data_IF_771387491869
#
_entry.id   IF_771387491869
#
_cell.length_a   1.000
_cell.length_b   1.000
_cell.length_c   1.000
_cell.angle_alpha   90.00
_cell.angle_beta   90.00
_cell.angle_gamma   90.00
#
_symmetry.space_group_name_H-M   'P 1'
#
loop_
_entity.id
_entity.type
_entity.pdbx_description
1 polymer ?
#
# COMPACT_ATOMS: atom_id res chain seq x y z
N UNK A 1 -95.24 -154.80 113.32
CA UNK A 1 -96.27 -155.02 113.78
C UNK A 1 -96.75 -153.89 114.45
N UNK A 2 -98.25 -152.97 114.33
CA UNK A 2 -98.26 -152.00 114.62
C UNK A 2 -100.47 -152.02 114.46
N UNK A 3 -100.82 -151.72 116.05
CA UNK A 3 -102.34 -151.41 115.93
C UNK A 3 -102.72 -150.46 114.99
N UNK A 4 -104.09 -149.86 114.33
CA UNK A 4 -104.43 -149.20 113.71
C UNK A 4 -105.88 -149.17 113.84
N UNK A 5 -106.79 -147.75 114.28
CA UNK A 5 -107.79 -147.67 114.41
C UNK A 5 -108.63 -146.82 112.90
N UNK A 6 -109.53 -147.65 112.28
CA UNK A 6 -109.60 -147.08 111.60
C UNK A 6 -111.29 -146.43 111.47
N UNK A 7 -111.46 -144.96 110.71
CA UNK A 7 -112.96 -144.46 111.02
C UNK A 7 -113.88 -144.76 109.41
N UNK A 8 -114.67 -145.69 109.33
CA UNK A 8 -115.51 -145.86 108.56
C UNK A 8 -116.48 -144.72 108.00
N UNK A 9 -116.34 -143.60 106.99
CA UNK A 9 -116.73 -142.68 106.17
C UNK A 9 -118.46 -142.82 106.00
N UNK A 10 -118.39 -143.81 105.83
CA UNK A 10 -120.04 -143.80 105.07
C UNK A 10 -120.79 -143.66 106.12
N UNK A 11 -120.56 -144.69 107.36
CA UNK A 11 -121.24 -144.06 108.99
C UNK A 11 -121.63 -142.64 109.27
N UNK A 12 -120.80 -141.42 109.02
CA UNK A 12 -121.10 -140.22 108.99
C UNK A 12 -121.66 -139.38 107.90
N UNK A 13 -122.51 -140.21 107.04
CA UNK A 13 -123.23 -139.58 105.75
C UNK A 13 -124.00 -138.82 106.37
N UNK A 14 -124.34 -138.97 107.36
CA UNK A 14 -125.93 -138.59 107.69
C UNK A 14 -125.74 -137.49 108.81
N UNK A 15 -124.38 -137.72 109.49
CA UNK A 15 -124.18 -136.68 110.27
C UNK A 15 -124.12 -135.25 110.55
N UNK A 16 -124.47 -134.85 110.90
CA UNK A 16 -124.85 -133.14 111.30
C UNK A 16 -124.39 -132.55 112.51
N UNK A 17 -123.61 -132.04 112.15
CA UNK A 17 -122.37 -131.06 113.49
C UNK A 17 -123.50 -130.55 114.32
N UNK A 18 -123.81 -130.59 115.65
CA UNK A 18 -124.62 -129.33 116.72
C UNK A 18 -123.74 -127.99 116.32
N UNK A 19 -124.28 -126.95 116.16
CA UNK A 19 -124.36 -125.74 116.05
C UNK A 19 -123.93 -125.11 117.30
N UNK A 20 -123.23 -125.80 118.29
CA UNK A 20 -123.00 -125.08 120.01
C UNK A 20 -122.38 -123.54 119.32
N UNK A 21 -122.91 -122.49 119.75
CA UNK A 21 -122.33 -121.52 120.21
C UNK A 21 -122.00 -120.38 120.98
N UNK A 22 -121.13 -120.70 122.03
CA UNK A 22 -120.82 -119.67 123.21
C UNK A 22 -120.27 -118.42 122.73
N UNK A 23 -119.79 -117.53 123.40
CA UNK A 23 -119.67 -116.37 123.09
C UNK A 23 -118.28 -116.11 123.37
N UNK A 24 -117.32 -115.74 122.30
CA UNK A 24 -115.71 -115.75 122.47
C UNK A 24 -115.15 -116.78 122.21
N UNK A 25 -115.75 -117.84 121.26
CA UNK A 25 -115.24 -119.35 121.27
C UNK A 25 -115.40 -119.58 119.56
N UNK A 26 -114.48 -120.41 119.27
CA UNK A 26 -114.57 -120.66 117.83
C UNK A 26 -114.87 -122.37 117.99
N UNK A 27 -114.90 -122.85 116.60
CA UNK A 27 -114.75 -124.22 116.88
C UNK A 27 -113.72 -125.11 116.02
N UNK A 28 -113.07 -125.96 116.80
CA UNK A 28 -111.85 -126.51 116.36
C UNK A 28 -111.58 -127.01 114.78
N UNK A 29 -112.77 -127.39 113.93
CA UNK A 29 -112.96 -127.32 112.84
C UNK A 29 -112.50 -126.80 112.28
N UNK A 30 -113.14 -124.85 112.18
CA UNK A 30 -112.92 -123.79 111.53
C UNK A 30 -111.25 -123.93 111.25
N UNK A 31 -110.83 -124.32 112.09
CA UNK A 31 -109.44 -123.89 112.26
C UNK A 31 -107.93 -124.83 111.70
N UNK A 32 -108.90 -125.99 111.29
CA UNK A 32 -107.96 -127.03 110.38
C UNK A 32 -108.49 -126.93 109.18
N UNK A 33 -107.70 -127.11 107.94
CA UNK A 33 -108.15 -127.28 106.27
C UNK A 33 -108.24 -128.72 105.88
N UNK A 34 -109.40 -129.20 105.55
CA UNK A 34 -109.34 -130.42 105.52
C UNK A 34 -109.72 -130.50 103.90
N UNK A 35 -110.01 -131.60 103.61
CA UNK A 35 -109.94 -131.75 102.05
C UNK A 35 -111.68 -132.60 102.21
N UNK A 36 -112.38 -132.07 101.45
CA UNK A 36 -114.22 -132.15 101.88
C UNK A 36 -115.17 -133.67 101.91
N UNK A 37 -114.47 -134.77 101.56
CA UNK A 37 -114.53 -136.01 101.75
C UNK A 37 -114.63 -136.35 103.01
N UNK A 38 -113.49 -135.74 103.77
CA UNK A 38 -113.06 -136.27 105.61
C UNK A 38 -113.97 -135.08 106.12
N UNK A 39 -114.81 -134.25 105.85
CA UNK A 39 -115.08 -133.05 106.65
C UNK A 39 -116.08 -133.91 107.78
N UNK A 40 -116.90 -134.88 107.46
CA UNK A 40 -118.06 -134.85 108.14
C UNK A 40 -117.32 -135.83 109.50
N UNK A 41 -116.21 -136.43 108.85
CA UNK A 41 -115.46 -137.49 110.11
C UNK A 41 -114.90 -136.31 111.11
N UNK A 42 -114.34 -135.19 110.09
CA UNK A 42 -113.43 -134.84 111.14
C UNK A 42 -114.44 -133.32 112.25
N UNK A 43 -115.26 -133.01 111.70
CA UNK A 43 -116.40 -132.35 111.86
C UNK A 43 -117.12 -134.03 113.62
N UNK A 44 -117.39 -134.65 113.69
CA UNK A 44 -117.56 -135.67 114.43
C UNK A 44 -116.31 -136.13 115.65
N UNK A 45 -115.04 -135.80 115.27
CA UNK A 45 -114.16 -136.02 115.94
C UNK A 45 -113.70 -134.55 116.79
N UNK A 46 -114.43 -133.51 116.00
CA UNK A 46 -113.80 -132.44 116.99
C UNK A 46 -115.63 -131.49 117.69
N UNK A 47 -116.71 -132.52 117.19
CA UNK A 47 -118.14 -131.94 117.33
C UNK A 47 -118.12 -130.77 118.39
N UNK A 48 -117.25 -131.51 119.95
CA UNK A 48 -117.63 -130.48 120.97
C UNK A 48 -116.40 -130.01 121.54
N UNK A 49 -115.31 -129.17 120.71
CA UNK A 49 -114.56 -129.05 120.63
C UNK A 49 -114.36 -127.77 120.59
N UNK A 50 -114.54 -126.54 121.63
CA UNK A 50 -114.61 -124.89 121.40
C UNK A 50 -113.24 -124.47 121.52
N UNK A 51 -112.46 -123.64 120.88
CA UNK A 51 -111.38 -122.98 121.13
C UNK A 51 -111.52 -121.42 121.59
N UNK A 52 -111.15 -121.34 122.64
CA UNK A 52 -111.12 -119.67 123.19
C UNK A 52 -109.63 -119.08 123.05
N UNK A 53 -109.69 -118.00 123.42
CA UNK A 53 -108.69 -116.97 123.02
C UNK A 53 -108.70 -116.14 124.86
N UNK A 54 -109.26 -116.42 125.62
CA UNK A 54 -109.53 -115.91 126.77
C UNK A 54 -108.99 -116.70 127.78
N UNK A 55 -108.07 -116.34 128.71
CA UNK A 55 -107.00 -117.23 129.84
C UNK A 55 -108.10 -117.44 131.17
N UNK A 56 -109.43 -116.97 131.09
CA UNK A 56 -110.27 -116.79 132.15
C UNK A 56 -111.33 -117.83 132.07
N UNK A 57 -111.87 -118.34 133.20
CA UNK A 57 -112.47 -119.71 133.55
C UNK A 57 -114.48 -118.95 133.24
N UNK A 58 -114.87 -119.80 132.38
CA UNK A 58 -115.74 -119.10 132.10
C UNK A 58 -117.15 -120.22 133.42
N UNK A 59 -117.70 -119.42 133.95
CA UNK A 59 -118.68 -119.99 134.70
C UNK A 59 -119.89 -119.90 134.17
N UNK A 60 -120.37 -120.10 132.80
CA UNK A 60 -121.57 -120.12 132.58
C UNK A 60 -121.87 -121.09 131.63
N UNK A 61 -120.77 -122.47 132.60
CA UNK A 61 -120.72 -124.19 131.93
C UNK A 61 -121.80 -124.89 132.40
N UNK A 62 -122.79 -124.46 133.17
CA UNK A 62 -124.10 -125.47 133.09
C UNK A 62 -125.06 -126.27 133.30
N UNK A 63 -124.62 -126.22 131.73
CA UNK A 63 -126.01 -126.83 131.21
C UNK A 63 -125.52 -127.06 129.23
N UNK A 64 -124.24 -127.49 129.32
CA UNK A 64 -123.67 -127.81 128.06
C UNK A 64 -122.17 -128.81 128.18
N UNK A 65 -122.03 -130.00 126.93
CA UNK A 65 -121.65 -130.92 127.23
C UNK A 65 -120.31 -130.77 126.16
N UNK A 66 -119.90 -129.40 126.76
CA UNK A 66 -118.32 -129.22 125.55
C UNK A 66 -117.13 -129.08 126.53
N UNK A 67 -116.10 -129.20 125.71
CA UNK A 67 -114.71 -128.64 125.85
C UNK A 67 -114.09 -127.85 125.56
N UNK A 68 -114.22 -126.89 126.14
CA UNK A 68 -112.97 -125.73 126.11
C UNK A 68 -111.68 -125.68 125.66
N UNK A 69 -110.75 -125.83 125.17
CA UNK A 69 -109.49 -125.40 124.82
C UNK A 69 -109.28 -124.10 124.25
N UNK A 70 -108.51 -123.86 125.56
CA UNK A 70 -107.70 -122.58 125.50
C UNK A 70 -106.31 -122.74 123.63
N UNK A 71 -105.70 -121.28 123.48
CA UNK A 71 -105.27 -121.34 122.18
C UNK A 71 -103.70 -122.10 122.40
N UNK A 72 -103.52 -121.70 123.81
CA UNK A 72 -102.22 -121.98 124.33
C UNK A 72 -102.23 -123.42 124.23
N UNK A 73 -103.00 -124.66 124.62
CA UNK A 73 -103.37 -125.80 124.97
C UNK A 73 -102.54 -126.00 126.59
N UNK A 74 -102.97 -124.16 127.32
CA UNK A 74 -102.41 -124.69 129.11
C UNK A 74 -103.45 -125.43 129.70
N UNK A 75 -104.87 -125.18 129.33
CA UNK A 75 -105.94 -125.95 130.57
C UNK A 75 -107.15 -126.02 129.30
N UNK A 76 -107.86 -127.49 129.63
CA UNK A 76 -109.12 -127.89 129.19
C UNK A 76 -110.52 -127.96 130.07
N UNK A 77 -111.11 -127.12 129.89
CA UNK A 77 -112.33 -127.24 130.89
C UNK A 77 -113.27 -128.18 130.18
N UNK A 78 -113.64 -129.00 130.99
CA UNK A 78 -115.02 -129.91 130.91
C UNK A 78 -116.01 -129.77 132.16
N UNK A 79 -116.82 -130.38 131.87
CA UNK A 79 -118.52 -130.20 132.74
C UNK A 79 -117.90 -130.09 134.10
N UNK A 80 -116.97 -131.38 134.25
CA UNK A 80 -116.67 -131.62 136.08
C UNK A 80 -115.30 -131.40 136.19
N UNK A 81 -114.36 -131.55 135.44
CA UNK A 81 -112.80 -131.66 135.80
C UNK A 81 -111.96 -130.71 134.94
N UNK A 82 -111.36 -129.94 135.05
CA UNK A 82 -110.37 -128.55 134.96
C UNK A 82 -108.89 -129.14 134.67
N UNK A 83 -108.31 -129.73 133.77
CA UNK A 83 -107.40 -130.05 133.49
C UNK A 83 -106.29 -129.02 133.16
N UNK A 84 -104.78 -128.49 133.48
CA UNK A 84 -104.23 -127.76 133.17
C UNK A 84 -102.17 -128.35 133.44
N UNK A 85 -101.91 -127.85 133.05
CA UNK A 85 -100.40 -128.52 132.50
C UNK A 85 -99.71 -127.78 131.36
N UNK A 86 -98.49 -127.33 131.19
CA UNK A 86 -97.68 -127.56 130.26
C UNK A 86 -96.88 -128.22 129.60
N UNK A 87 -97.67 -128.03 128.31
CA UNK A 87 -96.71 -129.78 127.24
C UNK A 87 -95.64 -128.55 126.48
N UNK A 88 -94.63 -130.03 126.72
CA UNK A 88 -93.14 -129.71 126.29
C UNK A 88 -93.00 -129.51 124.64
N UNK A 89 -91.71 -128.85 124.42
CA UNK A 89 -91.22 -128.71 123.16
C UNK A 89 -91.05 -129.50 122.25
N UNK A 90 -91.28 -130.80 122.44
CA UNK A 90 -90.74 -131.55 121.66
C UNK A 90 -91.66 -132.89 121.17
N UNK A 91 -92.83 -133.23 121.84
CA UNK A 91 -94.24 -133.82 121.69
C UNK A 91 -95.11 -132.80 120.88
N UNK A 92 -95.00 -133.17 118.98
CA UNK A 92 -95.75 -132.78 118.55
C UNK A 92 -95.11 -132.13 117.01
N UNK A 93 -93.64 -132.45 116.58
CA UNK A 93 -93.06 -131.54 115.65
C UNK A 93 -93.19 -132.61 114.17
N UNK A 94 -93.29 -133.56 113.97
CA UNK A 94 -93.16 -134.44 112.64
C UNK A 94 -93.84 -133.45 111.38
N UNK A 95 -94.35 -132.59 111.43
CA UNK A 95 -95.06 -131.67 110.31
C UNK A 95 -94.36 -130.44 109.99
N UNK A 96 -93.39 -129.82 110.76
CA UNK A 96 -92.27 -129.00 110.65
C UNK A 96 -91.12 -128.91 109.72
N UNK A 97 -90.35 -130.18 109.87
CA UNK A 97 -89.23 -130.75 109.01
C UNK A 97 -89.31 -130.59 107.81
N UNK A 98 -90.62 -130.86 107.04
CA UNK A 98 -90.81 -131.32 105.78
C UNK A 98 -90.65 -130.02 105.07
N UNK A 99 -91.41 -129.09 105.55
CA UNK A 99 -91.50 -127.71 104.87
C UNK A 99 -89.98 -126.92 105.17
N UNK A 100 -89.25 -127.15 106.12
CA UNK A 100 -87.96 -126.64 106.16
C UNK A 100 -87.13 -127.12 104.83
N UNK A 101 -87.36 -128.43 105.01
CA UNK A 101 -86.03 -128.51 103.77
C UNK A 101 -86.52 -127.67 102.24
N UNK A 102 -87.88 -127.57 102.16
CA UNK A 102 -88.75 -127.25 101.03
C UNK A 102 -87.65 -125.83 100.95
N UNK A 103 -87.89 -124.77 101.99
CA UNK A 103 -87.38 -123.18 101.89
C UNK A 103 -85.70 -123.24 102.03
N UNK A 104 -84.87 -124.45 102.38
CA UNK A 104 -83.72 -124.52 102.26
C UNK A 104 -83.05 -124.48 100.74
N UNK A 105 -84.03 -125.88 100.18
CA UNK A 105 -83.60 -125.74 98.83
C UNK A 105 -83.75 -124.67 97.56
N UNK A 106 -84.91 -124.04 98.04
CA UNK A 106 -85.40 -122.49 97.30
C UNK A 106 -84.31 -121.99 98.02
N UNK A 107 -83.62 -121.48 98.91
CA UNK A 107 -82.57 -120.65 99.16
C UNK A 107 -81.44 -120.87 98.60
N UNK A 108 -81.29 -122.35 98.33
CA UNK A 108 -79.56 -122.16 97.65
C UNK A 108 -80.08 -122.16 96.31
N UNK A 109 -81.02 -122.25 95.61
CA UNK A 109 -81.21 -122.05 94.06
C UNK A 109 -81.05 -120.60 94.14
N UNK A 110 -81.73 -119.65 95.05
CA UNK A 110 -81.77 -118.01 94.83
C UNK A 110 -79.94 -117.80 95.17
N UNK A 111 -79.47 -118.36 96.04
CA UNK A 111 -77.58 -117.83 96.22
C UNK A 111 -76.81 -118.45 95.01
N UNK A 112 -77.11 -119.51 94.53
CA UNK A 112 -76.64 -119.98 93.18
C UNK A 112 -76.86 -119.00 92.28
N UNK A 113 -78.30 -118.42 91.73
CA UNK A 113 -77.82 -117.65 91.31
C UNK A 113 -77.63 -116.11 91.62
N UNK A 114 -77.78 -115.63 92.32
CA UNK A 114 -76.65 -114.53 92.76
C UNK A 114 -75.65 -114.76 92.74
N UNK A 115 -74.50 -115.78 93.01
CA UNK A 115 -73.47 -115.81 92.62
C UNK A 115 -73.32 -116.39 91.51
N UNK A 116 -73.71 -116.66 90.49
CA UNK A 116 -73.56 -117.00 88.87
C UNK A 116 -73.72 -115.14 88.52
N UNK A 117 -74.34 -114.95 88.63
CA UNK A 117 -75.00 -113.08 88.69
C UNK A 117 -73.73 -112.04 89.12
N UNK A 118 -73.19 -112.12 89.81
CA UNK A 118 -72.23 -112.28 90.43
C UNK A 118 -71.03 -112.34 89.62
N UNK A 119 -70.72 -113.15 89.72
CA UNK A 119 -69.25 -113.84 88.75
C UNK A 119 -69.16 -113.40 87.61
N UNK A 120 -70.50 -113.30 86.37
CA UNK A 120 -70.45 -112.59 85.44
C UNK A 120 -70.23 -111.22 85.16
N UNK A 121 -70.82 -110.23 86.58
CA UNK A 121 -70.73 -108.39 86.71
C UNK A 121 -68.77 -108.73 87.04
N UNK A 122 -68.09 -109.95 88.16
CA UNK A 122 -66.99 -109.32 88.11
C UNK A 122 -66.31 -109.75 86.89
N UNK A 123 -66.66 -110.89 86.20
CA UNK A 123 -65.71 -111.12 84.67
C UNK A 123 -65.63 -109.85 83.60
N UNK A 124 -67.36 -109.41 83.84
CA UNK A 124 -67.03 -108.57 82.52
C UNK A 124 -66.95 -107.01 83.22
N UNK A 125 -66.53 -106.67 84.87
CA UNK A 125 -65.63 -105.78 84.99
C UNK A 125 -64.13 -105.88 84.45
N UNK A 126 -63.76 -107.44 85.28
CA UNK A 126 -62.33 -107.37 84.98
C UNK A 126 -61.66 -107.61 83.50
N UNK A 127 -63.32 -107.91 82.28
CA UNK A 127 -62.68 -107.50 81.20
C UNK A 127 -62.57 -106.04 80.67
N UNK A 128 -63.55 -105.28 81.23
CA UNK A 128 -63.62 -103.94 80.90
C UNK A 128 -62.25 -103.10 81.29
N UNK A 129 -61.59 -103.59 82.83
CA UNK A 129 -60.75 -103.26 83.36
C UNK A 129 -59.21 -103.54 82.31
N UNK A 130 -59.18 -104.78 82.54
CA UNK A 130 -58.08 -105.22 81.18
C UNK A 130 -57.97 -104.34 80.08
N UNK A 131 -59.28 -103.92 78.97
CA UNK A 131 -59.64 -103.26 77.93
C UNK A 131 -58.78 -101.71 78.37
N UNK A 132 -59.68 -101.14 79.24
CA UNK A 132 -58.76 -99.82 79.52
C UNK A 132 -57.58 -99.98 80.07
N UNK A 133 -57.06 -101.20 80.21
CA UNK A 133 -55.82 -100.64 81.11
C UNK A 133 -54.33 -101.13 79.39
N UNK A 134 -55.43 -102.12 78.46
CA UNK A 134 -54.78 -102.00 77.40
C UNK A 134 -55.05 -101.16 75.86
N UNK A 135 -56.01 -100.35 76.65
CA UNK A 135 -55.97 -98.96 75.77
C UNK A 135 -54.87 -97.87 76.66
N UNK A 136 -54.26 -98.64 75.69
CA UNK A 136 -52.74 -97.34 76.17
C UNK A 136 -52.89 -96.20 75.43
N UNK A 137 -53.31 -94.83 75.56
CA UNK A 137 -53.70 -93.72 75.07
C UNK A 137 -51.59 -92.88 74.96
N UNK A 138 -50.62 -93.58 75.20
CA UNK A 138 -49.71 -92.81 75.42
C UNK A 138 -49.08 -92.63 74.36
N UNK A 139 -49.38 -93.68 73.48
CA UNK A 139 -49.36 -93.63 71.64
C UNK A 139 -49.88 -92.45 71.40
N UNK A 140 -50.69 -92.30 71.54
CA UNK A 140 -51.97 -90.91 70.78
C UNK A 140 -51.70 -89.85 71.16
N UNK A 141 -51.02 -89.86 72.75
CA UNK A 141 -50.60 -88.47 73.41
C UNK A 141 -49.47 -88.20 72.75
N UNK A 142 -48.34 -89.17 72.29
CA UNK A 142 -47.11 -89.18 71.77
C UNK A 142 -46.80 -88.03 70.53
N UNK A 143 -48.17 -88.76 69.55
CA UNK A 143 -48.47 -88.79 67.99
C UNK A 143 -49.09 -86.87 68.28
N UNK A 144 -50.05 -86.91 68.92
CA UNK A 144 -50.48 -85.45 69.25
C UNK A 144 -49.34 -84.36 69.84
N UNK A 145 -48.71 -84.83 70.17
CA UNK A 145 -47.41 -83.73 71.15
C UNK A 145 -46.38 -84.14 69.95
N UNK A 146 -46.04 -84.76 69.23
CA UNK A 146 -45.25 -84.41 67.93
C UNK A 146 -45.75 -83.61 66.76
N UNK A 147 -47.18 -83.79 66.44
CA UNK A 147 -47.85 -82.95 65.93
C UNK A 147 -48.00 -81.31 66.10
N UNK A 148 -48.18 -81.04 67.47
CA UNK A 148 -48.57 -79.37 68.20
C UNK A 148 -46.94 -79.01 68.36
N UNK A 149 -46.07 -80.15 68.23
CA UNK A 149 -44.32 -79.58 68.07
C UNK A 149 -44.23 -79.26 66.50
N UNK A 150 -45.17 -79.95 66.03
CA UNK A 150 -44.44 -80.04 64.18
C UNK A 150 -45.50 -78.45 63.81
N UNK A 151 -46.34 -78.25 64.40
CA UNK A 151 -47.55 -76.95 64.19
C UNK A 151 -47.07 -75.51 64.65
N UNK A 152 -46.17 -75.83 66.01
CA UNK A 152 -45.15 -75.14 66.65
C UNK A 152 -44.16 -74.43 66.00
N UNK A 153 -43.81 -75.63 65.35
CA UNK A 153 -42.17 -75.02 64.37
C UNK A 153 -42.91 -74.47 63.33
N UNK A 154 -43.43 -74.55 62.57
CA UNK A 154 -44.40 -74.39 61.42
C UNK A 154 -44.76 -72.94 61.42
N UNK A 155 -45.62 -72.50 62.70
CA UNK A 155 -46.40 -71.14 63.02
C UNK A 155 -45.17 -70.52 63.24
N UNK A 156 -43.83 -70.79 64.00
CA UNK A 156 -42.44 -70.27 64.21
C UNK A 156 -41.44 -69.35 62.75
N UNK A 157 -41.83 -70.72 62.05
CA UNK A 157 -41.22 -70.32 60.41
C UNK A 157 -42.09 -69.63 59.67
N UNK A 158 -43.00 -69.53 59.65
CA UNK A 158 -44.19 -68.47 58.65
C UNK A 158 -44.27 -67.06 59.68
N UNK A 159 -44.07 -67.18 60.86
CA UNK A 159 -44.23 -65.83 61.36
C UNK A 159 -42.48 -64.92 61.05
N UNK A 160 -41.88 -65.70 61.16
CA UNK A 160 -40.34 -64.91 60.55
C UNK A 160 -39.85 -65.14 59.47
N UNK A 161 -40.83 -66.13 58.19
CA UNK A 161 -41.28 -65.63 57.23
C UNK A 161 -41.60 -64.15 57.10
N UNK A 162 -43.16 -63.92 57.33
CA UNK A 162 -43.87 -62.97 57.31
C UNK A 162 -43.17 -61.52 58.05
N UNK A 163 -42.59 -61.79 59.20
CA UNK A 163 -41.21 -60.58 59.44
C UNK A 163 -40.70 -60.65 58.57
N UNK A 164 -40.13 -61.32 57.64
CA UNK A 164 -38.39 -60.70 56.59
C UNK A 164 -39.13 -60.36 55.25
N UNK A 165 -40.89 -60.74 55.15
CA UNK A 165 -41.49 -60.08 53.93
C UNK A 165 -41.97 -58.57 54.08
N UNK A 166 -42.31 -58.28 55.50
CA UNK A 166 -42.78 -56.81 55.98
C UNK A 166 -41.44 -56.04 55.95
N UNK A 167 -40.73 -56.48 56.35
CA UNK A 167 -39.34 -55.98 56.17
C UNK A 167 -38.76 -55.25 54.73
N UNK A 168 -38.86 -56.75 54.17
CA UNK A 168 -38.77 -56.17 52.57
C UNK A 168 -39.95 -55.07 51.94
N UNK A 169 -40.93 -55.15 52.17
CA UNK A 169 -42.01 -54.32 51.86
C UNK A 169 -41.83 -52.92 52.15
N UNK A 170 -41.01 -53.28 53.61
CA UNK A 170 -40.99 -51.72 53.90
C UNK A 170 -39.54 -50.98 53.50
N UNK A 171 -38.58 -51.71 52.99
CA UNK A 171 -37.34 -51.36 52.69
C UNK A 171 -37.85 -51.07 51.16
N UNK A 172 -38.75 -52.07 50.50
CA UNK A 172 -38.84 -51.48 49.19
C UNK A 172 -39.91 -50.12 48.99
N UNK A 173 -40.47 -49.77 49.48
CA UNK A 173 -41.45 -48.58 49.95
C UNK A 173 -41.01 -47.38 50.02
N UNK A 174 -39.77 -47.87 51.03
CA UNK A 174 -39.04 -46.53 51.03
C UNK A 174 -37.79 -46.12 49.77
N UNK A 175 -37.68 -47.01 49.10
CA UNK A 175 -36.99 -47.18 48.06
C UNK A 175 -37.71 -46.41 47.11
N UNK A 176 -38.66 -46.74 46.80
CA UNK A 176 -40.06 -46.51 45.86
C UNK A 176 -40.05 -44.73 45.77
N UNK A 177 -40.10 -44.77 47.15
CA UNK A 177 -40.74 -43.02 47.73
C UNK A 177 -39.30 -41.97 47.55
N UNK A 178 -38.42 -42.95 47.82
CA UNK A 178 -37.08 -41.79 47.36
C UNK A 178 -36.78 -41.67 45.83
N UNK A 179 -36.83 -42.71 45.03
CA UNK A 179 -37.14 -42.76 43.42
C UNK A 179 -38.24 -41.65 42.80
N UNK A 180 -39.30 -41.98 43.60
CA UNK A 180 -39.93 -40.86 42.95
C UNK A 180 -39.80 -39.62 42.72
N UNK A 181 -39.23 -39.25 44.30
CA UNK A 181 -38.73 -37.76 44.93
C UNK A 181 -37.48 -37.40 43.63
N UNK A 182 -36.85 -38.39 43.62
CA UNK A 182 -35.56 -38.13 42.33
C UNK A 182 -36.12 -37.91 40.91
N UNK A 183 -36.91 -38.14 40.50
CA UNK A 183 -37.34 -38.46 39.41
C UNK A 183 -38.03 -37.30 39.27
N UNK A 184 -39.19 -36.86 40.22
CA UNK A 184 -39.52 -35.16 40.47
C UNK A 184 -39.02 -34.36 40.03
N UNK A 185 -37.33 -34.24 40.99
CA UNK A 185 -36.34 -33.46 40.75
C UNK A 185 -35.59 -33.20 39.40
N UNK A 186 -35.32 -34.65 39.11
CA UNK A 186 -34.67 -34.79 37.59
C UNK A 186 -35.69 -34.01 36.25
N UNK A 187 -37.19 -34.12 36.45
CA UNK A 187 -38.06 -33.67 35.76
C UNK A 187 -37.90 -32.39 35.82
N UNK A 188 -38.02 -31.06 36.74
CA UNK A 188 -37.91 -29.85 37.12
C UNK A 188 -36.57 -29.48 36.65
N UNK A 189 -35.39 -30.24 36.80
CA UNK A 189 -33.92 -30.31 36.76
C UNK A 189 -33.86 -29.97 34.55
N UNK A 190 -34.72 -31.07 34.13
CA UNK A 190 -34.82 -31.22 32.89
C UNK A 190 -35.56 -29.76 32.27
N UNK A 191 -37.14 -29.82 32.77
CA UNK A 191 -37.86 -28.19 31.73
C UNK A 191 -36.78 -27.52 32.56
N UNK A 192 -35.95 -26.90 33.50
CA UNK A 192 -34.85 -26.09 33.46
C UNK A 192 -33.91 -25.83 32.45
N UNK A 193 -33.27 -27.02 31.92
CA UNK A 193 -32.66 -27.05 30.37
C UNK A 193 -33.03 -26.45 29.35
N UNK A 194 -34.63 -27.34 29.43
CA UNK A 194 -35.24 -27.06 28.02
C UNK A 194 -36.06 -25.81 27.90
N UNK A 195 -35.93 -24.87 28.78
CA UNK A 195 -36.58 -23.50 28.92
C UNK A 195 -34.89 -22.56 28.65
N UNK A 196 -33.88 -23.21 29.27
CA UNK A 196 -32.75 -22.39 28.41
C UNK A 196 -32.03 -22.79 27.22
N UNK A 197 -32.44 -23.98 26.84
CA UNK A 197 -32.42 -24.40 25.24
C UNK A 197 -32.77 -23.65 24.81
N UNK A 198 -33.76 -22.87 24.81
CA UNK A 198 -34.96 -22.40 23.87
C UNK A 198 -34.71 -20.76 23.84
N UNK A 199 -34.32 -20.52 25.28
CA UNK A 199 -34.03 -18.73 25.41
C UNK A 199 -32.30 -18.96 24.70
N UNK A 200 -31.56 -19.55 24.43
CA UNK A 200 -29.85 -19.87 23.25
C UNK A 200 -30.20 -19.60 22.55
N UNK A 201 -31.30 -20.89 21.82
CA UNK A 201 -31.41 -20.81 20.15
C UNK A 201 -32.27 -19.67 19.95
N UNK A 202 -32.99 -18.84 20.41
CA UNK A 202 -33.51 -17.58 20.12
C UNK A 202 -32.14 -16.83 19.86
N UNK A 203 -31.59 -16.58 21.20
CA UNK A 203 -30.30 -15.91 20.97
C UNK A 203 -29.28 -15.95 19.98
N UNK A 204 -29.24 -17.06 19.97
CA UNK A 204 -28.35 -17.59 18.17
C UNK A 204 -28.96 -16.63 17.29
N UNK A 205 -30.14 -17.14 17.12
CA UNK A 205 -31.15 -16.72 15.46
C UNK A 205 -30.92 -15.16 15.59
N UNK A 206 -31.10 -14.48 16.55
CA UNK A 206 -31.03 -13.26 16.58
C UNK A 206 -29.41 -12.51 16.44
N UNK A 207 -28.89 -12.93 16.94
CA UNK A 207 -27.12 -12.96 16.49
C UNK A 207 -26.90 -13.20 14.86
N UNK A 208 -27.29 -14.48 14.59
CA UNK A 208 -27.46 -14.46 13.44
C UNK A 208 -27.83 -13.74 11.81
N UNK A 209 -28.92 -13.62 12.26
CA UNK A 209 -29.97 -12.25 11.87
C UNK A 209 -29.09 -10.98 11.44
N UNK A 210 -28.35 -10.53 12.78
CA UNK A 210 -27.79 -9.21 13.19
C UNK A 210 -26.58 -9.32 12.09
N UNK A 211 -25.75 -10.67 12.41
CA UNK A 211 -24.49 -10.88 11.52
C UNK A 211 -24.54 -10.37 10.05
N UNK A 212 -25.96 -11.30 9.47
CA UNK A 212 -26.05 -11.56 8.06
C UNK A 212 -26.87 -9.61 7.48
N UNK A 213 -27.35 -9.41 8.26
CA UNK A 213 -27.36 -7.97 8.15
C UNK A 213 -26.60 -7.14 8.34
N UNK A 214 -25.50 -6.88 8.89
CA UNK A 214 -24.03 -6.14 9.00
C UNK A 214 -22.92 -6.80 7.74
N UNK A 215 -23.16 -8.24 7.52
CA UNK A 215 -22.70 -8.39 6.60
C UNK A 215 -22.94 -7.72 5.21
N UNK A 216 -24.36 -7.80 5.41
CA UNK A 216 -24.76 -7.03 3.23
C UNK A 216 -24.82 -5.75 3.75
N UNK A 217 -24.77 -5.25 4.78
CA UNK A 217 -24.82 -3.76 4.90
C UNK A 217 -22.86 -3.36 4.69
N UNK A 218 -22.25 -3.86 5.30
CA UNK A 218 -20.83 -3.96 4.74
C UNK A 218 -20.52 -4.24 2.96
N UNK A 219 -21.14 -4.93 2.62
CA UNK A 219 -20.54 -5.77 1.13
C UNK A 219 -21.35 -4.19 0.78
N UNK A 220 -22.56 -3.83 0.73
CA UNK A 220 -23.11 -1.99 0.69
C UNK A 220 -21.88 -1.36 0.38
N UNK A 221 -21.37 -1.40 1.68
CA UNK A 221 -20.46 0.25 1.87
C UNK A 221 -19.23 -0.26 1.17
N UNK A 222 -18.94 -1.26 1.16
CA UNK A 222 -17.26 -1.67 0.71
C UNK A 222 -17.92 -1.40 -1.34
N UNK A 223 -19.09 -2.24 -1.89
CA UNK A 223 -19.27 -1.41 -3.33
C UNK A 223 -19.38 0.07 -3.49
N UNK A 224 -20.14 0.77 -2.46
CA UNK A 224 -20.10 2.66 -2.72
C UNK A 224 -18.74 2.44 -2.42
N UNK A 225 -18.07 2.35 -1.59
CA UNK A 225 -16.21 3.21 -1.42
C UNK A 225 -15.88 2.47 -2.27
N UNK A 226 -15.41 1.19 -3.04
CA UNK A 226 -15.13 0.97 -4.24
C UNK A 226 -15.33 1.52 -5.01
N UNK A 227 -16.52 1.88 -5.69
CA UNK A 227 -17.01 2.84 -6.84
C UNK A 227 -16.65 4.27 -6.40
N UNK A 228 -16.87 4.94 -5.28
CA UNK A 228 -16.44 6.76 -4.81
C UNK A 228 -14.93 6.27 -5.48
N UNK A 229 -13.93 5.51 -5.09
CA UNK A 229 -12.60 4.70 -4.88
C UNK A 229 -12.37 5.57 -6.69
N UNK A 230 -12.78 4.87 -7.45
CA UNK A 230 -12.85 4.54 -8.84
C UNK A 230 -13.09 5.67 -9.67
N UNK A 231 -14.15 6.47 -9.21
CA UNK A 231 -14.90 7.88 -9.54
C UNK A 231 -13.71 8.87 -9.48
N UNK A 232 -13.38 9.02 -8.00
CA UNK A 232 -11.98 9.65 -7.35
C UNK A 232 -11.08 9.61 -7.96
N UNK A 233 -10.54 8.37 -8.39
CA UNK A 233 -9.31 8.33 -9.03
C UNK A 233 -9.19 8.49 -10.57
N UNK A 234 -10.53 8.04 -11.08
CA UNK A 234 -10.58 9.07 -12.78
C UNK A 234 -10.88 10.04 -12.82
N UNK A 235 -10.97 10.86 -11.89
CA UNK A 235 -11.04 12.37 -12.24
C UNK A 235 -9.95 12.94 -11.81
N UNK A 236 -9.25 12.22 -10.50
CA UNK A 236 -7.86 12.90 -10.06
C UNK A 236 -7.00 12.25 -12.03
N UNK A 237 -6.78 11.89 -12.44
CA UNK A 237 -6.46 11.21 -13.86
C UNK A 237 -6.75 12.44 -14.98
N UNK A 238 -8.36 12.90 -14.97
CA UNK A 238 -8.63 13.81 -15.86
C UNK A 238 -7.94 15.02 -15.55
N UNK A 239 -8.07 15.55 -14.03
CA UNK A 239 -7.65 16.44 -13.47
C UNK A 239 -6.06 17.07 -13.70
N UNK A 240 -5.11 15.86 -13.52
CA UNK A 240 -3.36 16.00 -13.86
C UNK A 240 -3.45 15.93 -15.34
N UNK A 241 -4.64 15.43 -16.40
CA UNK A 241 -4.44 15.58 -17.42
C UNK A 241 -4.65 16.97 -18.20
N UNK A 242 -5.44 17.70 -17.36
CA UNK A 242 -5.97 18.77 -17.63
C UNK A 242 -4.58 19.74 -16.90
N UNK A 243 -4.26 19.73 -15.89
CA UNK A 243 -3.00 20.47 -15.68
C UNK A 243 -1.67 20.68 -16.80
N UNK A 244 -1.49 19.25 -17.00
CA UNK A 244 -0.64 19.03 -18.21
C UNK A 244 -0.84 19.66 -19.41
N UNK A 245 -1.88 19.75 -19.64
CA UNK A 245 -2.33 20.54 -20.87
C UNK A 245 -2.06 22.01 -20.24
N UNK A 246 -2.55 22.56 -19.74
CA UNK A 246 -2.20 24.03 -19.20
C UNK A 246 -0.86 24.75 -18.63
N UNK A 247 0.12 23.48 -18.38
CA UNK A 247 1.54 23.93 -18.61
C UNK A 247 2.07 23.83 -19.52
N UNK A 248 1.67 23.31 -20.26
CA UNK A 248 1.74 22.99 -21.67
C UNK A 248 1.74 24.39 -22.68
N UNK A 249 0.53 24.33 -22.51
CA UNK A 249 -0.41 25.84 -23.16
C UNK A 249 0.68 27.10 -22.48
N UNK A 250 0.83 27.36 -20.98
CA UNK A 250 1.87 28.37 -20.40
C UNK A 250 3.21 28.13 -21.33
N UNK A 251 3.70 27.29 -21.27
CA UNK A 251 4.89 26.94 -21.71
C UNK A 251 4.73 27.54 -23.24
N UNK A 252 3.93 27.23 -24.15
CA UNK A 252 3.85 27.60 -25.28
C UNK A 252 3.53 29.03 -25.45
N UNK A 253 2.82 29.71 -24.60
CA UNK A 253 2.19 31.04 -24.54
C UNK A 253 3.55 32.11 -24.40
N UNK A 254 4.02 31.84 -23.32
CA UNK A 254 5.49 31.99 -22.71
C UNK A 254 6.67 32.34 -23.95
N UNK A 255 6.90 30.95 -24.59
CA UNK A 255 7.79 30.90 -26.22
C UNK A 255 7.26 32.10 -26.85
N UNK A 256 5.45 31.64 -27.21
CA UNK A 256 5.41 33.29 -28.12
C UNK A 256 5.58 34.64 -27.71
N UNK A 257 5.38 34.99 -26.88
CA UNK A 257 5.39 36.49 -25.90
C UNK A 257 6.61 36.42 -26.33
N UNK A 258 7.57 35.86 -26.09
CA UNK A 258 9.45 35.99 -26.27
C UNK A 258 9.64 36.25 -27.43
N UNK A 259 8.92 35.35 -28.48
CA UNK A 259 8.97 35.69 -29.73
C UNK A 259 8.75 37.01 -30.43
N UNK A 260 7.22 37.05 -29.78
CA UNK A 260 6.88 38.24 -30.59
C UNK A 260 7.52 39.80 -29.55
N UNK A 261 8.33 39.38 -28.45
CA UNK A 261 9.01 40.61 -27.71
C UNK A 261 10.67 40.80 -28.94
N UNK A 262 10.91 40.19 -29.50
CA UNK A 262 11.86 39.81 -30.41
C UNK A 262 11.51 40.14 -31.08
N UNK A 263 10.93 39.89 -32.36
CA UNK A 263 10.25 40.46 -33.82
C UNK A 263 10.05 41.90 -33.22
N UNK A 264 9.17 42.47 -32.31
CA UNK A 264 9.43 43.95 -31.90
C UNK A 264 10.57 44.44 -31.98
N UNK A 265 11.05 44.23 -30.92
CA UNK A 265 12.87 44.36 -31.02
C UNK A 265 13.26 44.75 -32.09
N UNK A 266 13.67 43.83 -33.05
CA UNK A 266 14.06 43.43 -34.25
C UNK A 266 13.22 44.68 -34.90
N UNK A 267 12.01 44.73 -35.56
CA UNK A 267 11.59 45.55 -36.32
C UNK A 267 11.93 46.81 -36.01
N UNK A 268 12.04 47.23 -34.62
CA UNK A 268 12.53 48.60 -34.03
C UNK A 268 13.68 49.32 -34.58
N UNK A 269 14.34 48.28 -34.41
CA UNK A 269 15.68 48.50 -34.69
C UNK A 269 15.87 48.63 -36.40
N UNK A 270 15.34 47.68 -37.36
CA UNK A 270 15.50 47.95 -38.57
C UNK A 270 14.69 48.99 -39.53
N UNK A 271 13.16 49.37 -38.72
CA UNK A 271 12.94 51.30 -38.37
C UNK A 271 13.77 51.86 -38.54
N UNK A 272 14.47 51.98 -37.23
CA UNK A 272 15.86 52.77 -37.12
C UNK A 272 16.76 52.98 -38.01
N UNK A 273 17.44 51.75 -38.54
CA UNK A 273 18.44 51.54 -39.64
C UNK A 273 18.19 52.03 -40.76
N UNK A 274 16.53 51.91 -41.18
CA UNK A 274 15.96 52.51 -42.34
C UNK A 274 15.94 54.14 -42.32
N UNK A 275 15.45 54.68 -41.06
CA UNK A 275 15.73 55.94 -41.21
C UNK A 275 17.04 56.99 -41.38
N UNK A 276 18.14 55.64 -40.50
CA UNK A 276 19.74 56.27 -40.41
C UNK A 276 19.96 56.03 -42.24
N UNK A 277 19.56 55.22 -42.68
CA UNK A 277 19.89 55.10 -44.46
C UNK A 277 19.26 55.85 -45.14
N UNK A 278 17.85 56.27 -44.86
CA UNK A 278 17.49 57.76 -45.25
C UNK A 278 17.65 58.68 -45.58
N UNK A 279 18.54 59.23 -43.56
CA UNK A 279 19.34 60.53 -43.86
C UNK A 279 20.55 60.72 -44.05
N UNK A 280 21.16 58.98 -43.88
CA UNK A 280 22.65 59.01 -44.82
C UNK A 280 22.54 59.57 -46.45
N UNK A 281 21.07 58.66 -47.35
CA UNK A 281 21.26 58.26 -48.59
C UNK A 281 20.88 60.21 -48.52
N UNK A 282 19.85 61.17 -48.32
CA UNK A 282 19.65 62.26 -48.42
C UNK A 282 21.34 63.22 -48.04
N UNK A 283 21.92 63.25 -47.25
CA UNK A 283 23.27 63.31 -46.92
C UNK A 283 24.16 63.24 -48.41
N UNK A 284 24.04 62.36 -48.93
CA UNK A 284 24.66 61.50 -49.88
C UNK A 284 24.41 62.14 -51.38
N UNK A 285 22.88 62.97 -51.49
CA UNK A 285 22.24 63.22 -52.67
C UNK A 285 22.96 64.91 -52.60
N UNK A 286 22.96 65.64 -51.36
CA UNK A 286 23.63 66.74 -51.46
C UNK A 286 24.97 66.70 -51.69
N UNK A 287 25.55 66.03 -50.94
CA UNK A 287 27.07 66.03 -51.59
C UNK A 287 27.36 66.13 -52.90
N UNK A 288 26.46 65.19 -53.64
CA UNK A 288 26.57 64.94 -55.12
C UNK A 288 26.52 66.11 -55.37
N UNK A 289 25.22 66.86 -55.49
CA UNK A 289 24.97 68.19 -56.08
C UNK A 289 25.81 69.09 -56.02
N UNK A 290 26.50 69.49 -54.56
CA UNK A 290 27.52 70.28 -54.36
C UNK A 290 28.58 70.07 -55.00
N UNK A 291 29.15 68.83 -55.11
CA UNK A 291 29.94 68.40 -56.12
C UNK A 291 29.59 68.75 -57.32
N UNK A 292 29.15 68.51 -57.80
CA UNK A 292 28.77 68.67 -59.33
C UNK A 292 28.04 70.18 -59.69
N UNK A 293 27.75 70.89 -59.33
CA UNK A 293 27.67 72.42 -59.04
C UNK A 293 29.17 72.95 -59.30
N UNK A 294 30.57 72.52 -58.01
CA UNK A 294 31.73 73.00 -57.78
C UNK A 294 32.44 72.51 -58.98
N UNK A 295 32.36 71.06 -59.39
CA UNK A 295 33.15 70.85 -60.83
C UNK A 295 32.72 71.70 -61.97
N UNK A 296 31.08 71.73 -61.91
CA UNK A 296 30.61 72.72 -63.32
C UNK A 296 31.76 74.22 -63.40
N UNK A 297 31.51 74.83 -62.08
CA UNK A 297 32.44 76.43 -61.91
C UNK A 297 33.71 76.05 -62.31
N UNK A 298 34.69 74.96 -61.62
CA UNK A 298 35.72 74.34 -62.28
C UNK A 298 36.07 74.26 -63.44
N UNK A 299 35.30 73.73 -63.94
CA UNK A 299 35.43 73.51 -65.47
C UNK A 299 35.38 75.08 -66.23
N UNK A 300 34.36 76.22 -65.90
CA UNK A 300 33.89 76.95 -66.47
C UNK A 300 35.75 77.98 -65.59
N UNK A 301 35.76 78.14 -64.95
CA UNK A 301 37.26 78.33 -64.26
C UNK A 301 38.17 77.90 -65.49
N UNK A 302 38.46 76.82 -65.12
CA UNK A 302 39.80 76.31 -66.66
C UNK A 302 39.37 76.50 -67.51
N UNK A 303 38.45 76.78 -68.24
CA UNK A 303 38.38 77.29 -70.10
C UNK A 303 38.59 78.54 -69.83
N UNK A 304 38.19 79.60 -68.66
CA UNK A 304 38.57 81.12 -68.76
C UNK A 304 40.46 80.96 -68.63
N UNK A 305 40.75 80.27 -67.50
CA UNK A 305 42.10 80.26 -67.21
C UNK A 305 42.84 79.70 -68.90
N UNK A 306 42.46 78.82 -69.31
CA UNK A 306 43.15 78.19 -70.90
C UNK A 306 43.25 79.04 -72.04
N UNK A 307 41.84 80.10 -72.17
CA UNK A 307 41.75 81.38 -72.95
C UNK A 307 42.44 82.28 -72.58
N UNK A 308 42.94 82.43 -71.34
CA UNK A 308 43.67 83.87 -71.16
C UNK A 308 44.96 83.21 -71.02
N UNK A 309 45.64 81.76 -70.91
CA UNK A 309 47.06 81.19 -71.17
C UNK A 309 47.23 81.67 -72.61
N UNK A 310 46.46 80.93 -73.57
CA UNK A 310 46.45 80.35 -74.80
C UNK A 310 46.64 82.51 -75.61
N UNK A 311 45.83 83.54 -74.84
CA UNK A 311 46.26 84.92 -75.33
C UNK A 311 47.68 85.02 -74.75
N UNK A 312 47.57 84.82 -73.75
CA UNK A 312 48.94 84.94 -73.28
C UNK A 312 50.28 83.84 -73.80
N UNK A 313 50.14 83.37 -74.44
CA UNK A 313 51.53 82.28 -75.16
C UNK A 313 51.71 83.26 -76.29
N UNK A 314 50.31 83.51 -77.06
CA UNK A 314 50.04 84.14 -78.38
C UNK A 314 51.01 85.36 -78.73
N UNK A 315 50.65 86.08 -77.47
CA UNK A 315 51.25 87.73 -77.14
C UNK A 315 52.83 87.54 -77.17
N UNK A 316 53.36 86.47 -76.23
CA UNK A 316 54.34 85.87 -76.05
C UNK A 316 55.17 85.63 -77.27
N UNK A 317 54.71 84.76 -78.29
CA UNK A 317 55.48 84.08 -79.29
C UNK A 317 55.35 85.11 -80.46
N UNK A 318 54.05 85.75 -80.67
CA UNK A 318 54.27 87.03 -81.39
C UNK A 318 55.40 87.78 -81.33
N UNK A 319 55.55 88.63 -79.92
CA UNK A 319 56.91 89.22 -79.25
C UNK A 319 58.03 88.80 -79.43
N UNK A 320 58.22 87.25 -79.32
CA UNK A 320 59.36 86.94 -79.85
C UNK A 320 60.05 86.55 -80.75
N UNK A 321 59.23 86.28 -81.79
CA UNK A 321 58.80 86.29 -83.17
C UNK A 321 59.68 87.56 -83.29
N UNK A 322 58.76 88.34 -83.32
CA UNK A 322 59.17 90.12 -83.49
C UNK A 322 60.25 90.52 -83.30
N UNK A 323 61.11 89.52 -81.69
CA UNK A 323 63.14 90.00 -81.43
C UNK A 323 63.43 89.31 -82.15
N UNK A 324 63.07 88.20 -82.73
CA UNK A 324 64.16 87.10 -83.48
C UNK A 324 64.17 87.94 -85.03
N UNK A 325 62.68 88.78 -85.04
CA UNK A 325 63.12 89.10 -86.63
C UNK A 325 63.80 90.13 -86.74
N UNK A 326 63.98 91.20 -85.44
CA UNK A 326 65.01 92.64 -85.26
C UNK A 326 65.82 92.23 -85.03
N UNK A 327 66.80 90.87 -84.54
CA UNK A 327 68.15 90.53 -84.04
C UNK A 327 68.59 90.30 -85.05
N UNK A 328 68.12 89.10 -86.39
CA UNK A 328 68.34 89.16 -87.63
C UNK A 328 68.26 89.83 -88.44
N UNK A 329 67.61 91.00 -88.66
CA UNK A 329 68.18 92.51 -88.97
C UNK A 329 69.07 93.23 -88.67
N UNK A 330 69.46 93.21 -87.15
CA UNK A 330 70.46 93.92 -86.48
C UNK A 330 71.78 92.92 -86.85
N UNK A 331 71.39 91.63 -87.39
CA UNK A 331 72.46 90.64 -87.90
C UNK A 331 73.44 91.40 -89.30
N UNK A 332 72.04 91.61 -90.19
CA UNK A 332 72.63 91.84 -91.30
C UNK A 332 72.91 93.08 -91.59
N UNK A 333 72.54 94.23 -90.66
CA UNK A 333 73.13 95.38 -90.86
C UNK A 333 74.57 95.60 -90.08
N UNK A 334 75.03 94.64 -89.25
CA UNK A 334 75.90 94.76 -88.50
C UNK A 334 77.48 93.84 -89.65
N UNK A 335 76.83 92.66 -90.30
CA UNK A 335 77.16 92.61 -91.60
C UNK A 335 77.70 93.23 -92.38
N UNK A 336 76.68 94.17 -93.13
CA UNK A 336 76.74 95.15 -93.87
C UNK A 336 77.71 96.31 -93.63
N UNK A 337 77.62 96.64 -92.20
CA UNK A 337 78.43 97.83 -91.32
C UNK A 337 79.91 97.26 -91.54
N UNK A 338 80.26 95.66 -91.67
CA UNK A 338 81.93 95.49 -91.02
C UNK A 338 82.60 94.98 -92.77
N UNK A 339 80.96 94.34 -94.10
CA UNK A 339 81.66 94.84 -94.97
C UNK A 339 82.29 96.14 -95.60
N UNK A 340 81.34 97.23 -95.11
CA UNK A 340 81.73 98.71 -95.68
C UNK A 340 83.30 98.82 -95.21
N UNK A 341 83.16 98.83 -93.69
CA UNK A 341 84.30 99.21 -92.59
C UNK A 341 85.39 98.35 -93.51
N UNK A 342 85.83 97.00 -94.09
CA UNK A 342 86.52 95.79 -95.03
C UNK A 342 86.84 97.28 -96.16
N UNK A 343 85.87 97.57 -96.91
CA UNK A 343 86.02 98.46 -98.07
C UNK A 343 86.70 99.87 -98.14
N UNK A 344 86.19 100.16 -96.98
CA UNK A 344 87.02 101.56 -96.35
C UNK A 344 88.58 101.34 -95.97
N UNK A 345 88.22 100.28 -95.19
CA UNK A 345 90.13 100.20 -95.34
C UNK A 345 90.95 99.58 -96.60
N UNK A 346 90.47 98.90 -97.25
CA UNK A 346 90.88 98.37 -98.93
C UNK A 346 91.60 99.72 -99.43
N UNK A 347 90.04 100.86 -99.51
CA UNK A 347 90.28 102.11 -100.02
C UNK A 347 91.02 103.15 -99.64
N UNK A 348 91.64 102.85 -98.27
CA UNK A 348 92.10 103.93 -97.48
C UNK A 348 93.53 103.20 -97.60
N UNK A 349 93.79 101.95 -97.77
CA UNK A 349 95.29 101.29 -97.78
C UNK A 349 95.30 101.60 -99.57
N UNK A 350 94.77 101.54 -100.65
CA UNK A 350 94.51 102.23 -101.79
C UNK A 350 95.05 103.35 -101.57
N UNK A 351 94.32 104.55 -100.86
CA UNK A 351 95.06 105.73 -101.07
C UNK A 351 96.62 105.83 -100.94
N UNK A 352 96.31 105.05 -99.11
CA UNK A 352 97.80 105.43 -98.95
C UNK A 352 99.20 104.88 -99.95
N UNK A 353 99.05 103.65 -100.38
CA UNK A 353 99.49 103.20 -102.07
C UNK A 353 99.99 104.52 -103.04
N UNK A 354 98.85 104.89 -103.24
CA UNK A 354 98.60 105.88 -104.64
C UNK A 354 99.85 107.20 -103.69
N UNK A 355 99.66 107.72 -102.96
CA UNK A 355 100.04 108.75 -101.88
C UNK A 355 101.66 108.58 -102.20
N UNK A 356 102.36 107.21 -101.50
CA UNK A 356 103.46 107.23 -101.50
C UNK A 356 104.33 106.93 -102.96
N UNK A 357 103.81 106.43 -103.58
CA UNK A 357 104.18 106.37 -105.16
C UNK A 357 103.86 107.93 -105.78
N UNK A 358 103.19 108.64 -105.61
CA UNK A 358 103.29 109.91 -106.15
C UNK A 358 104.92 110.77 -105.49
N UNK A 359 104.74 110.52 -103.82
CA UNK A 359 105.98 111.32 -103.34
C UNK A 359 107.02 110.75 -103.71
N UNK A 360 107.49 109.51 -103.96
CA UNK A 360 108.45 108.73 -104.67
C UNK A 360 108.83 108.67 -105.88
N UNK A 361 107.78 109.19 -106.77
CA UNK A 361 107.91 110.10 -108.16
C UNK A 361 108.18 111.44 -108.57
N UNK A 362 108.06 112.09 -107.25
CA UNK A 362 108.37 113.55 -107.30
C UNK A 362 109.73 113.82 -106.45
N UNK A 363 110.28 113.01 -105.44
CA UNK A 363 111.82 113.08 -105.17
C UNK A 363 112.91 112.90 -106.24
N UNK A 364 112.45 111.57 -107.22
CA UNK A 364 113.26 111.26 -108.31
C UNK A 364 113.41 112.10 -109.11
N UNK A 365 112.20 112.79 -110.10
CA UNK A 365 112.25 113.89 -110.87
C UNK A 365 113.27 114.46 -110.02
N UNK A 366 113.11 115.10 -108.77
CA UNK A 366 114.09 116.53 -108.34
C UNK A 366 115.21 116.23 -108.18
N UNK A 367 115.56 114.89 -108.11
CA UNK A 367 117.24 114.60 -107.74
C UNK A 367 117.85 114.22 -109.08
N UNK A 368 117.31 113.51 -109.60
CA UNK A 368 118.40 113.53 -110.84
C UNK A 368 118.03 113.94 -112.13
N UNK A 369 116.96 115.17 -111.90
CA UNK A 369 116.70 115.76 -113.59
C UNK A 369 117.10 117.67 -113.30
N UNK A 370 116.63 117.76 -111.84
CA UNK A 370 116.63 119.50 -110.97
C UNK A 370 114.91 119.83 -111.69
N UNK A 371 113.95 118.89 -112.16
CA UNK A 371 112.75 119.33 -112.69
C UNK A 371 111.93 118.77 -111.17
N UNK A 372 110.98 119.94 -110.53
CA UNK A 372 110.04 119.90 -109.99
C UNK A 372 108.97 119.28 -110.73
N UNK A 373 108.39 118.19 -110.10
CA UNK A 373 107.14 117.22 -111.00
C UNK A 373 105.79 117.76 -111.45
N UNK A 374 105.53 119.41 -110.88
CA UNK A 374 104.84 119.79 -111.30
C UNK A 374 104.79 120.31 -112.35
N UNK A 375 106.11 120.91 -112.90
CA UNK A 375 106.39 121.26 -114.16
C UNK A 375 106.27 120.24 -115.28
N UNK A 376 106.53 118.93 -115.39
CA UNK A 376 106.76 118.02 -115.89
C UNK A 376 105.31 117.17 -116.65
N UNK A 377 104.34 117.69 -115.57
CA UNK A 377 102.65 117.63 -115.56
C UNK A 377 101.84 118.17 -117.04
N UNK A 378 103.00 119.42 -117.26
CA UNK A 378 102.03 120.20 -118.55
C UNK A 378 103.10 119.91 -120.07
N UNK A 379 104.11 118.93 -120.07
CA UNK A 379 104.73 118.80 -121.50
C UNK A 379 104.56 117.29 -122.14
N UNK A 380 104.29 117.47 -122.92
CA UNK A 380 103.77 116.17 -124.00
C UNK A 380 105.29 115.85 -124.40
N UNK A 381 105.75 114.61 -124.34
CA UNK A 381 107.15 114.51 -124.93
C UNK A 381 107.14 114.73 -126.37
N UNK A 382 108.16 115.16 -126.99
CA UNK A 382 107.93 115.17 -128.73
C UNK A 382 108.30 113.74 -129.32
N UNK A 383 107.93 112.87 -129.45
CA UNK A 383 107.79 111.32 -130.60
C UNK A 383 108.97 111.59 -131.59
N UNK A 384 110.23 110.67 -131.44
CA UNK A 384 110.85 110.69 -132.52
C UNK A 384 112.28 110.06 -132.72
N UNK A 385 113.13 110.09 -131.07
CA UNK A 385 114.40 109.69 -130.97
C UNK A 385 114.75 108.12 -130.25
N UNK A 386 114.85 107.25 -130.90
CA UNK A 386 114.98 105.62 -130.11
C UNK A 386 116.19 105.92 -129.03
N UNK A 387 115.72 105.30 -128.12
CA UNK A 387 116.17 105.72 -126.13
C UNK A 387 117.87 104.98 -126.57
N UNK A 388 118.39 104.41 -127.25
CA UNK A 388 119.66 103.76 -127.24
C UNK A 388 120.83 104.65 -127.85
N UNK A 389 120.08 105.56 -128.94
CA UNK A 389 120.64 106.75 -129.73
C UNK A 389 120.53 108.09 -128.80
N UNK A 390 119.75 108.17 -127.78
CA UNK A 390 119.60 108.96 -126.50
C UNK A 390 120.93 109.03 -125.77
N UNK A 391 120.70 107.98 -125.57
CA UNK A 391 121.30 107.93 -124.24
C UNK A 391 123.13 107.58 -124.92
N UNK A 392 123.48 107.55 -126.20
CA UNK A 392 124.88 107.75 -126.67
C UNK A 392 125.01 109.08 -127.05
N UNK A 393 124.07 110.39 -127.08
CA UNK A 393 124.15 111.36 -127.06
C UNK A 393 124.78 111.92 -126.12
N UNK A 394 123.94 111.37 -124.70
CA UNK A 394 123.74 112.00 -123.61
C UNK A 394 125.32 111.68 -123.49
N UNK A 395 126.01 110.46 -123.25
CA UNK A 395 127.31 109.71 -123.11
C UNK A 395 128.60 110.82 -123.89
N UNK A 396 127.73 110.50 -125.28
CA UNK A 396 128.89 112.09 -126.01
C UNK A 396 129.07 113.36 -125.38
N UNK A 397 127.42 114.00 -125.16
CA UNK A 397 127.20 115.17 -125.32
C UNK A 397 128.36 115.15 -123.13
N UNK A 398 128.27 114.53 -122.42
CA UNK A 398 128.88 114.04 -121.21
C UNK A 398 130.55 114.20 -121.62
N UNK A 399 131.37 113.24 -122.74
CA UNK A 399 131.78 113.63 -122.82
C UNK A 399 132.91 114.66 -124.09
N UNK A 400 132.05 115.48 -124.35
CA UNK A 400 132.32 116.61 -125.21
C UNK A 400 132.42 117.85 -124.07
N UNK A 401 131.59 117.54 -122.49
CA UNK A 401 131.61 118.64 -121.49
C UNK A 401 132.96 118.27 -120.69
N UNK A 402 133.23 117.23 -120.97
CA UNK A 402 134.44 116.86 -119.80
C UNK A 402 135.77 116.99 -121.17
N UNK A 403 135.84 117.11 -122.18
CA UNK A 403 136.79 117.52 -123.01
C UNK A 403 136.67 118.56 -123.48
N UNK A 404 136.12 120.07 -122.63
CA UNK A 404 136.52 121.01 -123.07
C UNK A 404 137.62 121.60 -122.19
N UNK A 405 138.68 121.38 -122.70
CA UNK A 405 140.14 121.85 -121.93
C UNK A 405 140.25 123.03 -121.62
N UNK A 406 141.46 124.06 -121.01
CA UNK A 406 141.33 124.95 -120.24
C UNK A 406 141.39 126.20 -121.13
N UNK A 407 141.07 127.71 -120.36
CA UNK A 407 141.43 128.79 -120.91
C UNK A 407 142.56 129.25 -120.18
N UNK A 408 143.29 129.81 -120.68
CA UNK A 408 144.78 129.68 -120.50
C UNK A 408 144.76 131.50 -119.67
N UNK A 409 145.69 131.81 -118.39
CA UNK A 409 145.10 132.56 -117.44
C UNK A 409 146.66 133.38 -118.33
N UNK A 410 147.57 132.86 -118.39
CA UNK A 410 148.57 134.20 -119.06
C UNK A 410 148.02 135.22 -120.35
N UNK A 411 146.75 135.34 -120.61
CA UNK A 411 146.69 135.88 -121.64
C UNK A 411 146.18 137.16 -121.40
N UNK A 412 145.19 137.64 -120.07
CA UNK A 412 144.95 139.05 -119.15
C UNK A 412 146.48 139.77 -119.15
N UNK A 413 147.28 139.22 -118.37
CA UNK A 413 148.68 139.93 -117.93
C UNK A 413 149.34 140.42 -118.94
N UNK A 414 149.72 139.68 -120.06
CA UNK A 414 149.84 140.79 -121.19
C UNK A 414 149.42 141.19 -121.92
N UNK A 415 148.37 141.41 -121.85
CA UNK A 415 147.15 142.63 -122.51
C UNK A 415 147.15 143.71 -121.98
N UNK A 416 147.22 143.60 -120.25
CA UNK A 416 147.50 144.36 -119.38
C UNK A 416 148.84 145.41 -119.76
N UNK A 417 149.86 144.63 -119.70
CA UNK A 417 151.47 145.29 -119.80
C UNK A 417 151.58 146.05 -121.30
N UNK A 418 150.62 145.54 -122.12
CA UNK A 418 151.25 146.01 -123.17
C UNK A 418 150.24 147.12 -123.59
N UNK A 419 149.23 147.63 -122.70
CA UNK A 419 148.09 148.44 -123.01
C UNK A 419 148.83 149.97 -121.93
N UNK A 420 149.62 149.45 -120.93
CA UNK A 420 150.15 150.72 -120.07
C UNK A 420 151.33 150.98 -120.90
N UNK A 421 151.87 150.69 -121.78
CA UNK A 421 153.07 150.92 -122.62
C UNK A 421 152.67 151.71 -123.97
N UNK A 422 151.33 151.03 -124.20
CA UNK A 422 150.46 152.52 -125.35
C UNK A 422 150.21 153.35 -125.06
N UNK A 423 149.63 153.37 -123.63
CA UNK A 423 149.28 154.51 -123.16
C UNK A 423 149.86 155.98 -123.03
N UNK A 424 151.11 155.04 -122.25
CA UNK A 424 152.38 156.29 -122.33
C UNK A 424 153.08 156.89 -123.65
N UNK A 425 153.16 155.92 -124.34
CA UNK A 425 153.37 156.55 -125.57
C UNK A 425 152.55 157.98 -125.96
N UNK A 426 151.08 157.49 -126.08
CA UNK A 426 150.30 158.39 -126.69
C UNK A 426 149.91 159.55 -125.55
N UNK A 427 150.45 159.50 -124.37
CA UNK A 427 150.36 160.83 -123.84
C UNK A 427 151.38 161.74 -123.96
N UNK A 428 152.90 160.89 -124.12
CA UNK A 428 154.07 161.43 -125.33
C UNK A 428 153.33 162.22 -125.99
N UNK A 429 153.11 161.61 -126.72
CA UNK A 429 152.19 162.29 -128.41
C UNK A 429 151.73 163.47 -128.36
N UNK A 430 150.71 163.27 -127.34
CA UNK A 430 149.47 164.16 -126.99
C UNK A 430 150.78 165.14 -126.34
N UNK A 431 151.30 165.84 -125.71
CA UNK A 431 152.36 166.37 -125.21
C UNK A 431 152.85 167.19 -126.04
N UNK A 432 153.19 166.55 -127.51
CA UNK A 432 154.12 166.84 -128.39
C UNK A 432 153.11 168.00 -128.95
N UNK A 433 151.68 167.28 -129.59
CA UNK A 433 150.95 168.38 -130.36
C UNK A 433 150.44 169.63 -129.70
N UNK A 434 150.34 169.32 -128.12
CA UNK A 434 149.90 170.40 -127.15
C UNK A 434 150.81 171.39 -127.08
N UNK A 435 152.30 171.10 -127.13
CA UNK A 435 153.39 172.23 -127.25
C UNK A 435 153.21 172.70 -128.95
N UNK A 436 153.32 172.16 -129.91
CA UNK A 436 152.98 172.83 -130.98
C UNK A 436 152.09 173.25 -131.09
N UNK A 437 150.51 173.21 -130.66
CA UNK A 437 149.40 174.30 -130.36
C UNK A 437 149.79 175.27 -129.90
N UNK A 438 150.34 175.31 -128.63
CA UNK A 438 150.58 176.01 -127.51
C UNK A 438 151.82 177.39 -128.53
N UNK A 439 152.66 176.57 -129.42
CA UNK A 439 153.30 177.55 -129.91
C UNK A 439 152.94 178.25 -131.26
N UNK A 440 152.13 178.06 -131.82
CA UNK A 440 151.08 177.82 -133.05
C UNK A 440 150.31 179.11 -132.50
N UNK A 441 149.85 179.13 -131.21
CA UNK A 441 148.80 179.86 -130.14
C UNK A 441 149.73 181.02 -130.10
N UNK A 442 150.69 180.83 -129.10
CA UNK A 442 152.30 182.32 -129.19
C UNK A 442 152.05 182.89 -130.49
N UNK A 443 152.54 182.51 -131.57
CA UNK A 443 152.65 183.39 -132.81
C UNK A 443 151.26 183.76 -133.37
N UNK A 444 149.90 183.62 -132.73
CA UNK A 444 148.85 184.38 -133.37
C UNK A 444 148.30 185.17 -132.44
N UNK A 445 148.69 185.28 -131.38
CA UNK A 445 148.49 186.40 -130.23
C UNK A 445 149.32 187.33 -130.68
N UNK A 446 150.56 187.75 -131.34
CA UNK A 446 151.33 188.55 -131.42
C UNK A 446 151.54 189.60 -132.84
N UNK A 447 150.35 188.82 -133.55
CA UNK A 447 150.21 188.97 -135.04
C UNK A 447 148.27 190.17 -135.25
N UNK A 448 147.79 190.32 -134.11
CA UNK A 448 146.66 190.93 -133.85
C UNK A 448 146.48 191.89 -132.24
N UNK A 449 147.91 192.42 -132.17
CA UNK A 449 148.22 193.43 -131.47
C UNK A 449 149.28 194.04 -132.09
#
# INVERSE_FOLDING_TARGET
KGKANFFILDAFKDYSPPMTVLPNTTQAVDLVEVDPGYYNLVSYLLENVLVTEKEELLDQMANSQVVLLTRSGRFIQKKYSLAGGSVGLFEGKKIGRKKNLEILEKNIQKTEKESNQLSTRFYSLREQVTELKTKDHQQSIKELTKRVNQIAQEKVSLSTRLENYESLIGESSIKQAALKLQIKELEGQNQSIDKSLQENAERIKAVKDRISNTDGQYRDIAERLSAASGDYNQKNIDFIKQQNMVNTLQRELAFRERQLDEILSNQQQHQRKQEETVEQMEAHQQTIIDLTEGLHQAYQEKKIKEANLSEAEQSYFQARGGINELDDEIRKINKKRNDLQLIINELKDKFNTLKFEMTALGDRLNVEFGIHINELINLTPKEGLNEPELQEQVVRLKNRLDNYGEINPMAVEAYDEMKERYDTILTQKVDIEAAKEALLETIKEIEET
#
